data_IF_041464394570
#
_entry.id   IF_041464394570
#
_cell.length_a   1.000
_cell.length_b   1.000
_cell.length_c   1.000
_cell.angle_alpha   90.00
_cell.angle_beta   90.00
_cell.angle_gamma   90.00
#
_symmetry.space_group_name_H-M   'P 1'
#
loop_
_entity.id
_entity.type
_entity.pdbx_description
1 polymer ?
#
# COMPACT_ATOMS: atom_id res chain seq x y z
N UNK A 1 -5.23 13.36 -10.71
CA UNK A 1 -5.49 12.88 -9.41
C UNK A 1 -5.93 11.27 -9.21
N UNK A 2 -4.62 10.42 -8.75
CA UNK A 2 -4.67 8.63 -8.78
C UNK A 2 -6.16 8.61 -7.68
N UNK A 3 -7.32 8.07 -8.61
CA UNK A 3 -8.35 8.13 -7.74
C UNK A 3 -8.50 7.07 -6.79
N UNK A 4 -7.30 6.64 -6.11
CA UNK A 4 -7.07 6.05 -4.78
C UNK A 4 -7.11 6.65 -3.80
N UNK A 5 -7.82 6.52 -2.83
CA UNK A 5 -8.04 6.94 -1.25
C UNK A 5 -6.92 6.41 -0.57
N UNK A 6 -6.01 6.83 0.20
CA UNK A 6 -4.79 6.55 0.52
C UNK A 6 -5.37 4.95 1.65
N UNK A 7 -4.90 4.20 1.66
CA UNK A 7 -5.66 2.65 2.10
C UNK A 7 -4.69 1.36 1.07
N UNK A 8 -5.10 0.53 1.71
CA UNK A 8 -4.85 -0.72 1.05
C UNK A 8 -6.39 -1.28 0.67
N UNK A 9 -6.05 -1.56 -0.83
CA UNK A 9 -6.87 -2.42 -2.08
C UNK A 9 -6.63 -3.39 -1.81
N UNK A 10 -7.24 -4.34 -2.00
CA UNK A 10 -7.00 -6.05 -2.37
C UNK A 10 -7.81 -6.36 -3.28
N UNK A 11 -7.28 -7.18 -4.36
CA UNK A 11 -8.11 -7.06 -5.70
C UNK A 11 -7.93 -8.67 -5.83
N UNK A 12 -8.83 -9.51 -6.84
CA UNK A 12 -7.82 -10.68 -7.34
C UNK A 12 -8.17 -11.85 -6.27
N UNK A 13 -9.05 -11.56 -5.29
CA UNK A 13 -9.90 -12.81 -3.91
C UNK A 13 -10.45 -13.94 -4.81
N UNK A 14 -10.71 -13.84 -5.87
CA UNK A 14 -11.45 -14.83 -6.76
C UNK A 14 -10.49 -16.35 -7.08
N UNK A 15 -11.79 -16.93 -6.99
CA UNK A 15 -10.80 -18.70 -7.16
C UNK A 15 -9.91 -19.10 -8.37
N UNK A 16 -9.45 -18.21 -9.37
CA UNK A 16 -8.79 -18.16 -10.72
C UNK A 16 -7.80 -17.44 -10.57
N UNK A 17 -7.90 -15.89 -9.60
CA UNK A 17 -7.11 -14.61 -10.17
C UNK A 17 -6.12 -14.45 -9.00
N UNK A 18 -5.40 -14.04 -9.80
CA UNK A 18 -3.84 -14.02 -9.19
C UNK A 18 -4.19 -12.31 -7.92
N UNK A 19 -4.03 -12.72 -6.81
CA UNK A 19 -4.47 -11.46 -5.40
C UNK A 19 -3.77 -10.61 -5.98
N UNK A 20 -3.89 -9.34 -6.17
CA UNK A 20 -2.98 -8.13 -6.57
C UNK A 20 -3.52 -7.17 -4.96
N UNK A 21 -2.61 -6.44 -4.46
CA UNK A 21 -2.80 -5.54 -3.48
C UNK A 21 -1.88 -4.30 -3.70
N UNK A 22 -2.55 -3.00 -3.66
CA UNK A 22 -2.26 -2.05 -3.87
C UNK A 22 -2.70 -0.83 -3.00
N UNK A 23 -1.67 -0.58 -2.34
CA UNK A 23 -1.20 0.33 -1.06
C UNK A 23 -1.08 1.43 -1.63
N UNK A 24 -1.44 2.86 -1.05
CA UNK A 24 -1.23 4.05 -1.13
C UNK A 24 -1.15 4.18 0.13
N UNK A 25 0.21 4.70 0.90
CA UNK A 25 0.59 5.74 2.13
C UNK A 25 0.00 6.92 2.10
N UNK A 26 -0.05 7.52 3.56
CA UNK A 26 -0.63 9.34 3.67
C UNK A 26 1.13 9.75 3.22
N UNK A 27 1.75 9.26 2.95
CA UNK A 27 2.91 10.04 2.62
C UNK A 27 3.48 9.90 1.06
N UNK A 28 2.21 9.73 0.47
CA UNK A 28 2.12 9.41 -0.93
C UNK A 28 2.97 8.21 -1.85
N UNK A 29 3.88 7.72 -1.14
CA UNK A 29 4.46 6.15 -1.89
C UNK A 29 3.58 4.74 -2.31
N UNK A 30 3.51 4.70 -3.25
CA UNK A 30 2.77 3.43 -3.60
C UNK A 30 3.53 2.05 -3.91
N UNK A 31 2.73 1.09 -3.38
CA UNK A 31 3.08 0.06 -2.86
C UNK A 31 2.40 -1.21 -3.98
N UNK A 32 2.74 -1.92 -4.81
CA UNK A 32 2.14 -2.93 -5.59
C UNK A 32 2.33 -3.97 -5.83
N UNK A 33 1.66 -5.05 -4.77
CA UNK A 33 2.14 -6.30 -4.42
C UNK A 33 1.28 -7.37 -5.43
N UNK A 34 1.36 -8.59 -6.29
CA UNK A 34 0.83 -9.57 -6.95
C UNK A 34 1.45 -10.91 -6.25
N UNK A 35 0.47 -12.04 -6.48
CA UNK A 35 0.92 -13.01 -5.91
C UNK A 35 0.35 -13.19 -4.60
N UNK A 36 -0.06 -14.34 -3.93
CA UNK A 36 -0.82 -14.45 -2.55
C UNK A 36 0.34 -14.10 -1.61
N UNK A 37 1.61 -14.47 -1.21
CA UNK A 37 2.38 -14.06 -0.68
C UNK A 37 3.20 -12.60 -0.90
N UNK A 38 3.07 -12.42 -1.89
CA UNK A 38 3.62 -10.97 -1.75
C UNK A 38 2.07 -9.97 -1.12
N UNK A 39 0.83 -10.30 -1.16
CA UNK A 39 -0.09 -9.21 -0.87
C UNK A 39 -0.13 -10.05 0.87
N UNK A 40 -0.15 -11.13 1.37
CA UNK A 40 0.33 -11.15 2.57
C UNK A 40 0.88 -10.57 3.32
N UNK A 41 2.46 -10.57 2.78
CA UNK A 41 3.39 -9.88 3.19
C UNK A 41 3.17 -8.40 3.20
N UNK A 42 2.50 -7.76 2.21
CA UNK A 42 2.30 -6.11 2.61
C UNK A 42 1.43 -5.99 3.18
N UNK A 43 0.11 -6.76 2.92
CA UNK A 43 -0.89 -6.96 4.00
C UNK A 43 -0.21 -6.66 5.48
N UNK A 44 0.29 -7.26 5.48
CA UNK A 44 0.84 -7.71 7.55
C UNK A 44 1.89 -5.90 7.58
N UNK A 45 2.67 -6.01 6.53
CA UNK A 45 3.67 -4.55 7.09
C UNK A 45 3.31 -3.66 6.98
N UNK A 46 2.15 -3.00 6.26
CA UNK A 46 1.42 -1.99 6.12
C UNK A 46 0.50 -2.12 7.09
N UNK A 47 0.08 -0.46 7.44
CA UNK A 47 -1.44 -0.49 8.06
C UNK A 47 -1.63 0.64 7.75
N UNK A 48 -2.93 0.72 7.16
CA UNK A 48 -3.72 1.57 7.10
C UNK A 48 -4.06 3.18 8.25
N UNK A 49 -3.50 4.20 7.46
CA UNK A 49 -3.67 5.51 8.24
C UNK A 49 -2.51 5.13 9.71
N UNK A 50 -1.53 4.66 9.22
CA UNK A 50 0.35 4.86 10.02
C UNK A 50 0.95 4.47 8.48
N UNK A 51 1.56 5.64 8.62
CA UNK A 51 2.53 5.69 7.42
C UNK A 51 3.85 4.46 8.26
N UNK A 52 4.32 3.19 8.08
CA UNK A 52 6.10 2.74 8.34
C UNK A 52 6.85 3.13 8.03
N UNK A 53 7.05 4.34 6.59
CA UNK A 53 8.25 4.64 6.46
C UNK A 53 9.41 5.28 7.43
N UNK A 54 9.58 5.30 8.40
CA UNK A 54 10.27 5.92 9.20
C UNK A 54 11.65 5.76 8.51
N UNK A 55 11.95 7.32 8.18
CA UNK A 55 12.95 8.04 7.66
C UNK A 55 13.75 7.35 6.15
N UNK A 56 13.24 7.22 5.31
CA UNK A 56 14.16 7.92 3.84
C UNK A 56 13.18 9.31 2.97
N UNK A 57 12.55 9.58 3.36
CA UNK A 57 11.85 10.90 2.40
C UNK A 57 11.97 12.07 3.88
N UNK A 58 12.93 12.90 3.83
CA UNK A 58 12.87 13.79 4.52
C UNK A 58 11.65 14.70 4.92
N UNK A 59 11.41 14.90 6.29
CA UNK A 59 10.56 16.12 6.43
C UNK A 59 10.20 17.14 5.66
N UNK A 60 9.57 17.31 4.41
CA UNK A 60 8.69 18.91 4.10
C UNK A 60 7.88 19.57 4.94
N UNK A 61 8.86 19.71 5.92
CA UNK A 61 7.84 21.24 6.73
C UNK A 61 7.14 22.15 5.91
N UNK A 62 5.84 22.46 5.93
CA UNK A 62 5.51 23.51 5.53
C UNK A 62 6.11 24.82 6.01
N UNK A 63 6.28 25.59 5.34
CA UNK A 63 6.71 27.13 5.47
C UNK A 63 6.45 28.07 4.27
#
# INVERSE_FOLDING_TARGET
MTGIQPGLTVRGLGRYELPVADWLCTCGHHEHARGRQAVIELTARVTVGHCTHTGTETRRTAA
#
